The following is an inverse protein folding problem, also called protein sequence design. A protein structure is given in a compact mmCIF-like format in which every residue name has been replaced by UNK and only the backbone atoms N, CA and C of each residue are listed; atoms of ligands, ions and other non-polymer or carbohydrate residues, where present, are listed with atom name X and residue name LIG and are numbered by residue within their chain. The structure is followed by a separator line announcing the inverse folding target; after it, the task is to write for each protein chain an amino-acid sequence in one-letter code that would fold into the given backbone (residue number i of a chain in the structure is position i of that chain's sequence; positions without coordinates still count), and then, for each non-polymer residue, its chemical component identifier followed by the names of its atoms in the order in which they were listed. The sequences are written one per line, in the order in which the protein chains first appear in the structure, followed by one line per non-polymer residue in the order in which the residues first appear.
data_IF_432352064921
#
_entry.id   IF_432352064921
#
_cell.length_a   1.000
_cell.length_b   1.000
_cell.length_c   1.000
_cell.angle_alpha   90.00
_cell.angle_beta   90.00
_cell.angle_gamma   90.00
#
_symmetry.space_group_name_H-M   'P 1'
#
loop_
_entity.id
_entity.type
_entity.pdbx_description
1 polymer ?
#
# COMPACT_ATOMS: atom_id res chain seq x y z
N UNK A 1 -35.84 12.01 5.19
CA UNK A 1 -35.11 12.39 5.83
C UNK A 1 -34.17 13.72 4.36
N UNK A 2 -33.39 14.40 4.95
CA UNK A 2 -32.70 15.44 3.79
C UNK A 2 -31.93 14.08 3.03
N UNK A 3 -31.76 14.33 1.49
CA UNK A 3 -31.36 14.17 0.92
C UNK A 3 -29.79 14.32 0.79
N UNK A 4 -28.82 14.13 1.41
CA UNK A 4 -27.19 14.47 1.66
C UNK A 4 -26.52 13.57 0.20
N UNK A 5 -26.86 14.27 -0.56
CA UNK A 5 -26.10 14.12 -1.91
C UNK A 5 -24.73 14.28 -2.09
N UNK A 6 -24.19 13.31 -2.54
CA UNK A 6 -22.12 14.02 -2.94
C UNK A 6 -22.28 15.13 -3.96
N UNK A 7 -21.50 16.46 -3.29
CA UNK A 7 -21.23 16.84 -4.37
C UNK A 7 -20.69 16.15 -6.18
N UNK A 8 -21.38 16.65 -7.42
CA UNK A 8 -21.05 16.13 -7.97
C UNK A 8 -19.23 16.63 -8.54
N UNK A 9 -18.94 17.96 -8.18
CA UNK A 9 -17.75 18.07 -8.74
C UNK A 9 -17.29 18.79 -7.10
N UNK A 10 -15.97 18.85 -7.22
CA UNK A 10 -14.71 19.61 -6.27
C UNK A 10 -14.18 20.74 -7.01
N UNK A 11 -13.77 21.81 -6.42
CA UNK A 11 -13.36 22.55 -6.84
C UNK A 11 -11.81 22.67 -6.38
N UNK A 12 -11.39 21.61 -5.61
CA UNK A 12 -9.96 21.85 -5.24
C UNK A 12 -9.80 20.55 -4.05
N UNK A 13 -8.59 19.95 -4.27
CA UNK A 13 -8.12 19.20 -2.96
C UNK A 13 -8.64 19.50 -2.11
N UNK A 14 -8.13 21.04 -1.00
CA UNK A 14 -8.88 21.52 -0.30
C UNK A 14 -10.12 21.05 0.12
N UNK A 15 -10.95 21.71 -0.71
CA UNK A 15 -12.37 21.34 -0.49
C UNK A 15 -12.64 19.75 -0.22
N UNK A 16 -12.22 19.07 -1.11
CA UNK A 16 -12.38 17.31 -0.92
C UNK A 16 -11.67 16.76 0.81
N UNK A 17 -10.61 17.58 1.03
CA UNK A 17 -10.33 17.07 2.61
C UNK A 17 -10.97 17.94 3.87
N UNK A 18 -11.44 18.80 3.69
CA UNK A 18 -12.48 19.51 4.52
C UNK A 18 -14.07 19.06 4.57
N UNK A 19 -14.39 18.76 3.28
CA UNK A 19 -15.83 17.88 3.54
C UNK A 19 -15.87 16.52 4.37
N UNK A 20 -14.35 15.66 3.70
CA UNK A 20 -14.42 14.57 4.47
C UNK A 20 -13.82 14.69 5.98
N UNK A 21 -13.36 15.64 6.18
CA UNK A 21 -13.26 15.45 7.51
C UNK A 21 -13.97 15.94 8.65
N UNK A 22 -15.72 16.08 8.30
CA UNK A 22 -16.84 16.73 8.61
C UNK A 22 -17.60 14.96 7.94
N UNK A 23 -17.88 14.75 7.44
CA UNK A 23 -18.65 13.97 6.73
C UNK A 23 -17.95 12.08 6.69
N UNK A 24 -19.09 11.22 6.96
CA UNK A 24 -18.83 9.89 6.99
C UNK A 24 -19.02 9.53 5.61
N UNK A 25 -18.08 8.42 4.64
CA UNK A 25 -18.08 7.99 3.95
C UNK A 25 -19.30 7.12 3.53
N UNK A 26 -19.71 6.30 5.10
CA UNK A 26 -20.76 5.54 4.91
C UNK A 26 -22.20 6.39 4.70
N UNK A 27 -22.11 7.48 4.77
CA UNK A 27 -23.41 8.32 4.39
C UNK A 27 -23.71 8.09 3.17
N UNK A 28 -22.67 8.25 1.96
CA UNK A 28 -22.42 8.05 0.60
C UNK A 28 -22.70 6.81 0.14
N UNK A 29 -22.53 5.67 1.19
CA UNK A 29 -22.10 4.55 0.19
C UNK A 29 -22.99 3.89 -1.16
N UNK A 30 -24.42 4.57 -0.93
CA UNK A 30 -25.24 4.01 -2.20
C UNK A 30 -25.28 5.09 -3.52
N UNK A 31 -24.31 6.51 -3.39
CA UNK A 31 -24.15 7.15 -4.17
C UNK A 31 -22.58 6.66 -4.90
N UNK A 32 -21.76 5.67 -4.10
CA UNK A 32 -20.30 5.66 -4.84
C UNK A 32 -20.78 4.42 -5.70
N UNK A 33 -19.28 4.50 -6.40
CA UNK A 33 -19.27 3.35 -7.49
C UNK A 33 -18.51 2.33 -7.01
N UNK A 34 -17.96 1.01 -7.30
CA UNK A 34 -17.05 0.04 -7.22
C UNK A 34 -16.04 0.50 -7.90
N UNK A 35 -15.16 0.68 -7.11
CA UNK A 35 -13.46 1.83 -8.54
C UNK A 35 -12.85 -0.13 -8.37
N UNK A 36 -12.72 -0.61 -9.17
CA UNK A 36 -11.15 -1.42 -9.03
C UNK A 36 -9.61 -0.82 -9.02
N UNK A 37 -9.20 -0.75 -7.94
CA UNK A 37 -7.94 -0.11 -8.16
C UNK A 37 -6.82 -1.27 -8.21
N UNK A 38 -6.00 -0.58 -9.67
CA UNK A 38 -5.05 -1.44 -10.31
C UNK A 38 -3.64 -0.54 -9.32
N UNK A 39 -2.76 -1.38 -9.05
CA UNK A 39 -1.91 -0.98 -8.87
C UNK A 39 -0.40 -1.32 -9.74
N UNK A 40 0.51 -0.47 -10.22
CA UNK A 40 1.43 -0.16 -11.04
C UNK A 40 2.35 -1.47 -10.49
N UNK A 41 2.95 -2.37 -11.67
CA UNK A 41 3.70 -3.37 -11.05
C UNK A 41 4.79 -3.41 -9.77
N UNK A 42 5.62 -1.63 -10.53
CA UNK A 42 6.33 -1.92 -8.89
C UNK A 42 5.91 -1.78 -7.60
N UNK A 43 4.68 -0.96 -7.44
CA UNK A 43 3.59 -1.06 -6.21
C UNK A 43 3.43 -2.50 -5.73
N UNK A 44 2.81 -3.15 -6.77
CA UNK A 44 2.66 -4.63 -6.45
C UNK A 44 3.64 -5.33 -5.60
N UNK A 45 5.21 -5.08 -6.52
CA UNK A 45 6.40 -5.87 -5.95
C UNK A 45 6.38 -5.14 -4.85
N UNK A 46 6.38 -3.93 -4.44
CA UNK A 46 6.87 -3.41 -2.92
C UNK A 46 5.92 -4.10 -2.16
N UNK A 47 4.46 -3.92 -2.46
CA UNK A 47 3.64 -4.67 -1.39
C UNK A 47 4.16 -5.73 -1.09
N UNK A 48 3.71 -6.88 -1.89
CA UNK A 48 4.37 -8.45 -1.63
C UNK A 48 5.97 -8.16 -0.85
N UNK A 49 6.96 -7.70 -1.26
CA UNK A 49 8.42 -7.44 -0.43
C UNK A 49 7.97 -6.93 0.91
N UNK A 50 6.97 -6.02 1.49
CA UNK A 50 6.15 -5.73 2.62
C UNK A 50 5.88 -6.72 3.34
N UNK A 51 5.22 -7.34 2.86
CA UNK A 51 3.89 -8.22 2.97
C UNK A 51 5.06 -9.95 3.36
N UNK A 52 5.86 -9.97 3.04
CA UNK A 52 7.18 -11.07 3.49
C UNK A 52 7.85 -10.87 4.43
N UNK A 53 8.26 -9.55 4.21
CA UNK A 53 9.18 -9.06 5.65
C UNK A 53 8.59 -9.22 7.20
N UNK A 54 7.18 -9.02 6.66
CA UNK A 54 5.85 -8.84 7.84
C UNK A 54 5.70 -10.58 8.42
N UNK A 55 5.69 -11.39 7.42
CA UNK A 55 5.52 -12.83 7.98
C UNK A 55 6.82 -13.35 8.14
N UNK A 56 7.93 -13.00 7.71
CA UNK A 56 9.35 -13.26 8.79
C UNK A 56 9.81 -12.36 9.70
N UNK A 57 8.70 -11.62 10.14
CA UNK A 57 9.13 -10.88 11.33
C UNK A 57 10.26 -10.16 11.58
N UNK A 58 10.69 -9.55 10.36
CA UNK A 58 12.25 -9.44 10.22
C UNK A 58 11.89 -7.91 11.09
N UNK A 59 12.86 -7.15 11.43
CA UNK A 59 12.78 -5.63 12.49
C UNK A 59 13.39 -4.85 11.66
N UNK A 60 13.03 -3.49 11.52
CA UNK A 60 13.72 -2.37 10.27
C UNK A 60 14.97 -2.58 10.38
N UNK A 61 16.13 -2.79 11.33
CA UNK A 61 17.40 -3.08 11.43
C UNK A 61 18.20 -4.27 9.73
N UNK A 62 16.94 -5.06 10.22
CA UNK A 62 17.12 -6.35 9.51
C UNK A 62 16.90 -6.09 7.51
N UNK A 63 15.62 -5.57 7.74
CA UNK A 63 15.15 -5.06 6.50
C UNK A 63 16.10 -4.13 5.84
N UNK A 64 16.55 -2.90 6.67
CA UNK A 64 17.70 -2.34 5.84
C UNK A 64 19.07 -3.16 5.33
N UNK A 65 19.31 -3.88 6.06
CA UNK A 65 20.59 -4.55 6.23
C UNK A 65 20.03 -5.51 4.64
N UNK A 66 18.66 -6.22 4.81
CA UNK A 66 18.71 -7.46 3.34
C UNK A 66 19.01 -6.48 2.25
N UNK A 67 18.37 -4.54 1.81
CA UNK A 67 18.34 -3.96 1.05
C UNK A 67 19.46 -3.65 0.93
N UNK A 68 20.32 -3.09 1.52
CA UNK A 68 21.62 -2.46 1.27
C UNK A 68 22.57 -3.69 0.75
N UNK A 69 22.05 -5.13 1.16
CA UNK A 69 23.18 -6.63 0.76
C UNK A 69 22.47 -6.67 -0.66
N UNK A 70 21.13 -6.55 -0.93
CA UNK A 70 20.71 -6.47 -2.61
C UNK A 70 21.04 -5.14 -3.76
N UNK A 71 21.07 -4.26 -2.84
CA UNK A 71 21.70 -3.54 -4.27
C UNK A 71 22.88 -3.49 -4.42
N UNK A 72 24.00 -3.86 -3.25
CA UNK A 72 25.39 -4.75 -3.58
C UNK A 72 25.72 -5.30 -4.58
N UNK A 73 24.95 -6.43 -4.60
CA UNK A 73 24.99 -7.70 -5.24
C UNK A 73 24.08 -7.84 -6.69
N UNK A 74 23.38 -6.61 -6.88
CA UNK A 74 22.44 -6.37 -7.84
C UNK A 74 21.37 -7.12 -8.02
N UNK A 75 20.86 -7.29 -6.92
CA UNK A 75 19.77 -8.50 -7.04
C UNK A 75 18.69 -8.48 -6.01
N UNK A 76 17.61 -9.04 -6.40
CA UNK A 76 16.30 -8.73 -5.25
C UNK A 76 16.58 -9.23 -3.82
N UNK A 77 16.03 -8.36 -3.01
CA UNK A 77 16.20 -9.06 -1.87
C UNK A 77 14.95 -9.87 -1.46
N UNK A 78 14.26 -10.65 -2.16
CA UNK A 78 13.23 -11.75 -2.15
C UNK A 78 14.26 -12.82 -2.69
N UNK A 79 15.13 -12.57 -3.45
CA UNK A 79 15.77 -13.86 -3.92
C UNK A 79 17.38 -14.07 -2.65
N UNK A 80 17.48 -13.31 -2.57
CA UNK A 80 17.95 -13.01 -1.04
C UNK A 80 18.34 -14.08 0.07
N UNK A 81 16.76 -13.53 0.52
CA UNK A 81 16.11 -13.83 1.30
C UNK A 81 15.34 -15.80 0.82
N UNK A 82 15.28 -16.16 -0.35
CA UNK A 82 15.12 -17.54 -0.83
C UNK A 82 16.25 -18.39 -0.76
N UNK A 83 17.40 -17.74 -1.35
CA UNK A 83 18.82 -18.42 -1.11
C UNK A 83 18.92 -18.25 0.59
N UNK A 84 19.06 -18.02 1.02
CA UNK A 84 19.05 -17.69 2.68
C UNK A 84 18.58 -19.07 3.21
N UNK A 85 17.01 -19.36 2.86
CA UNK A 85 16.43 -20.36 3.55
C UNK A 85 16.51 -21.26 3.18
N UNK A 86 17.30 -21.94 1.55
CA UNK A 86 17.39 -22.70 0.96
C UNK A 86 18.92 -23.51 1.56
N UNK A 87 20.16 -22.33 1.89
CA UNK A 87 20.99 -23.02 2.49
C UNK A 87 20.57 -23.28 3.76
N UNK A 88 19.76 -23.28 4.83
CA UNK A 88 19.27 -23.49 5.97
C UNK A 88 18.42 -24.56 6.08
N UNK A 89 18.20 -25.06 5.40
CA UNK A 89 16.70 -26.23 5.13
C UNK A 89 17.57 -27.38 4.92
#
# INVERSE_FOLDING_TARGET
MPENKLPEEFKSIDEIQNFWATHSSADYWNEMEDVDLQLSPALQTKLELKKLYRLLNFSSEQIEAIEARAKIENTNSKHLISKWILEHV
#
